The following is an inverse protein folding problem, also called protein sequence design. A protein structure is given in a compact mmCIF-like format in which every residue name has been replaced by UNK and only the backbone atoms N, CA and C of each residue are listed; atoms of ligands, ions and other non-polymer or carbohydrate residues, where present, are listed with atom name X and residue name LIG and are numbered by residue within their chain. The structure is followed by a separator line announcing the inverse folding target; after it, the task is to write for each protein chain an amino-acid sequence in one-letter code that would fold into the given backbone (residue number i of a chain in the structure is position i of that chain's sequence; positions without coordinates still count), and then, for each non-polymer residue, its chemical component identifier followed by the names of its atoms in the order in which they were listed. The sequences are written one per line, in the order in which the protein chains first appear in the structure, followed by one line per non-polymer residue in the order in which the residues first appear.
data_IF_595609577649
#
_entry.id   IF_595609577649
#
_cell.length_a   1.000
_cell.length_b   1.000
_cell.length_c   1.000
_cell.angle_alpha   90.00
_cell.angle_beta   90.00
_cell.angle_gamma   90.00
#
_symmetry.space_group_name_H-M   'P 1'
#
loop_
_entity.id
_entity.type
_entity.pdbx_description
1 polymer ?
#
# COMPACT_ATOMS: atom_id res chain seq x y z
N UNK A 1 11.91 23.27 77.53
CA UNK A 1 10.64 23.24 78.37
C UNK A 1 9.34 22.57 77.20
N UNK A 2 8.90 21.62 77.19
CA UNK A 2 9.36 20.18 77.69
C UNK A 2 8.55 19.47 76.26
N UNK A 3 9.71 18.26 75.86
CA UNK A 3 9.41 17.63 74.28
C UNK A 3 8.54 16.58 74.63
N UNK A 4 7.58 16.15 73.41
CA UNK A 4 7.16 15.13 73.51
C UNK A 4 8.12 13.88 73.41
N UNK A 5 7.54 12.71 73.74
CA UNK A 5 7.80 11.38 73.70
C UNK A 5 7.19 10.87 72.74
N UNK A 6 7.59 10.71 71.72
CA UNK A 6 7.11 8.95 70.64
C UNK A 6 7.78 8.25 70.82
N UNK A 7 6.72 6.91 71.44
CA UNK A 7 7.02 5.59 71.81
C UNK A 7 7.23 4.65 70.56
N UNK A 8 8.36 4.04 70.22
CA UNK A 8 8.83 3.19 69.17
C UNK A 8 8.25 2.24 69.33
N UNK A 9 7.19 0.90 68.44
CA UNK A 9 6.70 0.17 68.69
C UNK A 9 8.14 -0.98 67.89
N UNK A 10 8.67 -1.81 68.61
CA UNK A 10 8.86 -3.21 68.53
C UNK A 10 8.36 -3.85 66.87
N UNK A 11 9.53 -3.70 65.57
CA UNK A 11 9.05 -4.07 65.01
C UNK A 11 9.62 -5.61 64.86
N UNK A 12 10.21 -6.46 66.14
CA UNK A 12 10.76 -7.48 66.11
C UNK A 12 9.78 -8.65 65.83
N UNK A 13 8.70 -8.82 66.08
CA UNK A 13 7.32 -9.73 66.20
C UNK A 13 6.89 -9.76 64.39
N UNK A 14 7.48 -9.21 63.47
CA UNK A 14 6.90 -9.81 61.72
C UNK A 14 7.68 -10.74 61.09
N UNK A 15 8.63 -11.77 61.59
CA UNK A 15 8.72 -12.86 61.01
C UNK A 15 7.84 -14.19 60.57
N UNK A 16 6.76 -13.34 59.88
CA UNK A 16 5.94 -14.61 59.14
C UNK A 16 7.17 -15.27 58.19
N UNK A 17 6.65 -16.15 58.21
CA UNK A 17 7.45 -17.65 57.18
C UNK A 17 6.80 -17.43 55.45
N UNK A 18 7.45 -16.65 54.66
CA UNK A 18 7.40 -17.08 53.73
C UNK A 18 6.60 -18.10 52.65
N UNK A 19 5.72 -17.79 52.21
CA UNK A 19 5.49 -19.27 51.50
C UNK A 19 6.24 -19.94 50.59
N UNK A 20 7.03 -20.88 50.79
CA UNK A 20 7.79 -21.53 49.82
C UNK A 20 6.93 -21.22 48.28
N UNK A 21 8.01 -20.75 47.36
CA UNK A 21 7.38 -20.40 46.11
C UNK A 21 7.60 -21.96 45.39
N UNK A 22 6.48 -21.82 44.59
CA UNK A 22 6.04 -23.40 43.79
C UNK A 22 7.55 -23.85 42.97
N UNK A 23 8.35 -24.80 43.08
CA UNK A 23 9.33 -25.22 42.23
C UNK A 23 8.31 -25.12 41.24
N UNK A 24 9.45 -24.45 40.35
CA UNK A 24 8.85 -24.42 38.31
C UNK A 24 9.59 -25.08 38.05
N UNK A 25 9.25 -26.36 37.70
CA UNK A 25 10.01 -27.56 36.84
C UNK A 25 10.47 -26.67 36.00
N UNK A 26 11.78 -26.86 35.03
CA UNK A 26 12.20 -26.01 34.07
C UNK A 26 11.91 -26.98 33.13
N UNK A 27 11.46 -26.50 31.89
CA UNK A 27 10.78 -27.46 30.94
C UNK A 27 11.99 -27.76 29.99
N UNK A 28 12.70 -28.68 29.69
CA UNK A 28 13.61 -29.16 29.14
C UNK A 28 12.88 -29.66 27.56
N UNK A 29 13.32 -29.19 26.47
CA UNK A 29 12.49 -29.14 24.75
C UNK A 29 12.80 -30.55 24.66
N UNK A 30 11.96 -31.44 24.46
CA UNK A 30 12.18 -33.00 24.25
C UNK A 30 13.18 -33.81 23.01
N UNK A 31 13.43 -32.02 22.23
CA UNK A 31 14.17 -32.26 20.98
C UNK A 31 14.77 -31.48 20.35
N UNK A 32 15.47 -31.33 20.25
CA UNK A 32 16.83 -30.04 19.57
C UNK A 32 15.40 -29.40 18.66
N UNK A 33 15.66 -28.37 19.19
CA UNK A 33 14.64 -27.24 17.59
C UNK A 33 14.78 -27.96 16.11
N UNK A 34 13.91 -28.90 15.36
CA UNK A 34 14.19 -29.15 14.07
C UNK A 34 13.88 -27.65 13.59
N UNK A 35 15.10 -27.74 12.73
CA UNK A 35 14.76 -26.49 11.49
C UNK A 35 13.26 -26.43 11.03
N UNK A 36 12.40 -25.42 10.97
CA UNK A 36 11.38 -25.12 10.63
C UNK A 36 10.81 -25.37 9.31
N UNK A 37 9.98 -26.66 8.96
CA UNK A 37 10.13 -27.22 8.37
C UNK A 37 9.27 -26.53 6.83
N UNK A 38 8.34 -25.80 7.32
CA UNK A 38 7.60 -24.97 6.47
C UNK A 38 6.95 -23.30 7.54
N UNK A 39 6.56 -22.97 6.70
CA UNK A 39 5.77 -21.27 7.31
C UNK A 39 4.35 -21.12 7.17
N UNK A 40 3.57 -20.41 7.99
CA UNK A 40 2.51 -19.56 7.67
C UNK A 40 2.25 -18.37 8.09
N UNK A 41 1.89 -17.83 6.88
CA UNK A 41 2.13 -16.00 6.96
C UNK A 41 0.31 -15.65 7.08
N UNK A 42 0.27 -14.97 8.26
CA UNK A 42 -0.75 -14.26 8.79
C UNK A 42 -1.05 -12.86 8.36
N UNK A 43 -2.22 -12.28 7.96
CA UNK A 43 -2.22 -10.88 8.42
C UNK A 43 -2.50 -10.30 9.81
N UNK A 44 -1.75 -9.27 10.21
CA UNK A 44 -1.33 -8.99 11.29
C UNK A 44 -2.65 -8.00 11.76
N UNK A 45 -3.33 -8.44 12.69
CA UNK A 45 -4.35 -7.38 13.39
C UNK A 45 -4.41 -7.00 15.13
N UNK A 46 -4.14 -6.45 15.35
CA UNK A 46 -3.94 -5.79 16.95
C UNK A 46 -4.76 -6.23 17.77
N UNK A 47 -5.76 -6.79 17.39
CA UNK A 47 -7.08 -6.78 17.97
C UNK A 47 -7.20 -8.26 17.99
N UNK A 48 -7.43 -8.92 19.10
CA UNK A 48 -7.72 -10.34 19.26
C UNK A 48 -9.12 -10.17 19.20
N UNK A 49 -9.59 -11.33 17.80
CA UNK A 49 -11.00 -11.65 17.43
C UNK A 49 -11.76 -12.62 18.24
N UNK A 50 -12.91 -12.25 19.07
CA UNK A 50 -13.67 -13.17 19.78
C UNK A 50 -14.94 -13.17 19.11
N UNK A 51 -15.44 -14.57 19.24
CA UNK A 51 -16.76 -14.71 18.52
C UNK A 51 -18.09 -14.43 19.37
N UNK A 52 -19.20 -14.65 18.95
CA UNK A 52 -20.14 -14.50 19.76
C UNK A 52 -20.58 -15.24 21.22
N UNK A 53 -19.84 -16.49 20.94
CA UNK A 53 -19.69 -17.37 22.02
C UNK A 53 -18.27 -17.39 22.85
N UNK A 54 -17.69 -16.11 22.91
CA UNK A 54 -16.30 -16.04 23.66
C UNK A 54 -15.38 -16.62 23.47
N UNK A 55 -15.29 -17.45 22.39
CA UNK A 55 -13.67 -17.82 21.85
C UNK A 55 -12.98 -17.46 21.22
N UNK A 56 -11.92 -17.64 20.97
CA UNK A 56 -11.06 -16.63 20.18
C UNK A 56 -10.77 -17.40 19.08
N UNK A 57 -11.34 -16.24 18.06
CA UNK A 57 -10.94 -16.85 16.72
C UNK A 57 -9.67 -16.84 16.14
N UNK A 58 -9.09 -18.24 16.01
CA UNK A 58 -7.84 -18.19 15.60
C UNK A 58 -7.59 -17.40 14.38
N UNK A 59 -6.61 -16.53 13.55
CA UNK A 59 -6.59 -16.04 12.51
C UNK A 59 -6.05 -16.94 11.48
N UNK A 60 -6.79 -16.77 10.16
CA UNK A 60 -6.64 -18.00 9.07
C UNK A 60 -5.20 -17.85 8.24
N UNK A 61 -4.58 -17.93 8.25
CA UNK A 61 -3.00 -18.48 6.99
C UNK A 61 -3.53 -17.69 5.52
N UNK A 62 -2.70 -16.59 5.18
CA UNK A 62 -2.84 -16.19 4.25
C UNK A 62 -2.51 -16.98 2.77
N UNK A 63 -1.68 -17.91 3.20
CA UNK A 63 -1.51 -19.55 2.14
C UNK A 63 -2.23 -20.37 2.80
N UNK A 64 -2.81 -20.96 1.35
CA UNK A 64 -3.69 -22.22 1.48
C UNK A 64 -2.62 -23.81 2.14
N UNK A 65 -1.48 -23.56 1.96
CA UNK A 65 -1.28 -24.46 2.35
C UNK A 65 0.92 -24.37 3.10
N UNK A 66 1.05 -24.79 3.79
CA UNK A 66 2.33 -24.52 4.34
C UNK A 66 3.13 -24.13 3.61
N UNK A 67 4.29 -23.07 3.25
CA UNK A 67 4.96 -22.88 2.45
C UNK A 67 6.16 -23.02 2.79
N UNK A 68 6.70 -23.96 1.62
CA UNK A 68 8.26 -24.43 1.97
C UNK A 68 9.20 -23.25 1.58
N UNK A 69 9.29 -22.41 1.20
CA UNK A 69 9.45 -21.14 0.48
C UNK A 69 9.46 -19.89 1.36
N UNK A 70 10.39 -19.15 0.97
CA UNK A 70 10.09 -17.17 1.81
C UNK A 70 9.79 -16.57 0.46
N UNK A 71 8.36 -17.09 0.22
CA UNK A 71 7.99 -16.20 -0.94
C UNK A 71 6.09 -16.60 -0.45
N UNK A 72 5.53 -15.51 -0.59
CA UNK A 72 4.20 -15.68 -0.18
C UNK A 72 3.64 -14.46 -1.79
N UNK A 73 2.91 -15.17 -2.52
CA UNK A 73 2.10 -14.21 -3.50
C UNK A 73 0.49 -14.27 -2.97
N UNK A 74 0.29 -12.81 -2.11
CA UNK A 74 -0.78 -12.33 -1.79
C UNK A 74 -1.91 -11.93 -3.30
N UNK A 75 -2.96 -12.75 -3.41
CA UNK A 75 -3.59 -12.42 -4.49
C UNK A 75 -4.76 -11.28 -4.55
N UNK A 76 -5.31 -10.67 -2.86
CA UNK A 76 -6.16 -10.16 -2.61
C UNK A 76 -5.61 -8.86 -2.66
N UNK A 77 -5.25 -8.12 -3.47
CA UNK A 77 -4.51 -6.65 -3.34
C UNK A 77 -5.83 -5.73 -3.22
N UNK A 78 -5.28 -4.80 -2.69
CA UNK A 78 -5.77 -3.73 -2.88
C UNK A 78 -5.12 -2.10 -2.75
N UNK A 79 -4.68 -1.66 -3.84
CA UNK A 79 -3.67 -0.64 -3.79
C UNK A 79 -4.48 0.76 -2.56
N UNK A 80 -2.99 1.53 -2.41
CA UNK A 80 -3.59 2.63 -1.30
C UNK A 80 -3.88 1.95 0.51
N UNK A 81 -4.02 0.49 0.47
CA UNK A 81 -4.27 -0.33 1.87
C UNK A 81 -2.73 -0.52 2.62
N UNK A 82 -2.26 -0.04 3.31
CA UNK A 82 -1.59 -0.96 4.10
C UNK A 82 -1.77 -2.10 5.00
N UNK A 83 -1.00 -3.14 4.69
CA UNK A 83 -1.28 -4.44 5.01
C UNK A 83 0.04 -5.18 5.73
N UNK A 84 -0.22 -5.09 7.09
CA UNK A 84 0.99 -5.99 7.94
C UNK A 84 1.40 -7.44 7.85
N UNK A 85 1.88 -8.03 7.97
CA UNK A 85 1.98 -9.45 8.14
C UNK A 85 2.85 -10.01 9.05
N UNK A 86 2.59 -11.05 9.51
CA UNK A 86 3.45 -11.75 10.60
C UNK A 86 3.89 -13.01 10.13
N UNK A 87 5.11 -14.10 9.97
CA UNK A 87 5.02 -15.31 9.73
C UNK A 87 5.17 -16.13 10.80
N UNK A 88 4.94 -17.67 11.07
CA UNK A 88 4.79 -18.60 12.11
C UNK A 88 5.28 -19.64 11.39
N UNK A 89 7.00 -19.97 12.10
CA UNK A 89 7.49 -21.63 11.69
C UNK A 89 6.29 -22.08 12.04
N UNK A 90 6.67 -23.50 11.22
CA UNK A 90 5.65 -25.32 11.37
C UNK A 90 6.72 -26.07 11.86
N UNK A 91 6.41 -26.75 13.07
CA UNK A 91 7.01 -27.91 13.42
C UNK A 91 6.17 -29.22 13.04
N UNK A 92 6.59 -30.17 12.41
CA UNK A 92 5.17 -31.48 12.89
C UNK A 92 5.81 -32.75 13.71
N UNK A 93 5.20 -32.99 14.86
CA UNK A 93 5.26 -33.90 15.52
C UNK A 93 4.24 -34.86 16.02
N UNK A 94 4.72 -35.82 15.97
CA UNK A 94 3.64 -36.77 15.68
C UNK A 94 2.36 -36.66 15.09
N UNK A 95 2.47 -35.95 13.67
CA UNK A 95 1.58 -35.95 12.77
C UNK A 95 0.88 -34.75 12.99
N UNK A 96 1.47 -34.19 14.26
CA UNK A 96 0.41 -32.90 14.72
C UNK A 96 1.32 -31.03 14.24
N UNK A 97 0.84 -30.42 13.87
CA UNK A 97 1.14 -29.29 13.54
C UNK A 97 1.11 -28.54 14.48
N UNK A 98 2.55 -27.85 15.24
CA UNK A 98 3.44 -26.75 15.94
C UNK A 98 3.30 -25.28 15.58
N UNK A 99 3.06 -24.51 15.76
CA UNK A 99 3.66 -23.18 15.37
C UNK A 99 4.48 -22.59 16.66
N UNK A 100 5.61 -21.93 15.91
CA UNK A 100 6.18 -20.48 16.32
C UNK A 100 5.70 -19.63 17.16
N UNK A 101 6.23 -18.58 18.02
CA UNK A 101 5.90 -17.37 17.86
C UNK A 101 5.75 -16.92 16.79
N UNK A 102 4.94 -15.41 17.02
CA UNK A 102 5.03 -14.90 15.46
C UNK A 102 6.15 -13.83 15.56
N UNK A 103 6.66 -13.30 14.18
CA UNK A 103 7.76 -13.01 14.16
C UNK A 103 6.64 -11.10 14.65
N UNK A 104 7.78 -10.56 14.15
CA UNK A 104 7.42 -9.07 14.07
C UNK A 104 6.70 -8.63 12.84
N UNK A 105 5.62 -7.68 13.26
CA UNK A 105 4.94 -7.82 11.65
C UNK A 105 5.55 -6.49 10.67
N UNK A 106 5.85 -6.78 9.70
CA UNK A 106 6.19 -6.24 8.14
C UNK A 106 4.89 -5.72 7.62
N UNK A 107 4.80 -4.30 7.50
CA UNK A 107 3.77 -3.78 6.90
C UNK A 107 4.22 -2.98 5.84
N UNK A 108 3.69 -3.31 4.65
CA UNK A 108 3.56 -3.01 2.79
C UNK A 108 2.69 -2.17 2.83
N UNK A 109 2.71 -1.19 1.56
CA UNK A 109 1.58 -0.91 0.92
C UNK A 109 1.68 -0.86 -0.43
N UNK A 110 0.35 -1.66 -1.29
CA UNK A 110 0.54 -1.71 -2.49
C UNK A 110 0.14 -0.77 -2.97
N UNK A 111 1.22 -0.47 -4.12
CA UNK A 111 0.71 0.49 -4.99
C UNK A 111 0.70 0.19 -6.92
N UNK A 112 -0.66 0.83 -7.49
CA UNK A 112 -0.47 0.90 -8.47
C UNK A 112 0.47 1.96 -9.63
N UNK A 113 1.61 0.52 -10.48
CA UNK A 113 2.97 1.14 -11.18
C UNK A 113 2.17 1.32 -12.55
N UNK A 114 1.15 0.81 -12.89
CA UNK A 114 0.41 0.67 -14.37
C UNK A 114 0.08 1.76 -14.76
N UNK A 115 0.75 2.26 -16.02
CA UNK A 115 0.53 3.46 -16.85
C UNK A 115 -0.84 3.47 -17.52
N UNK A 116 -1.66 3.94 -17.66
CA UNK A 116 -2.63 4.10 -18.53
C UNK A 116 -1.79 3.82 -19.80
N UNK A 117 -2.52 3.20 -21.38
CA UNK A 117 -2.50 3.28 -22.49
C UNK A 117 -2.44 5.06 -22.99
N UNK A 118 -1.10 4.85 -23.85
CA UNK A 118 -1.44 6.09 -24.89
C UNK A 118 -2.83 6.80 -25.16
N UNK A 119 -3.33 8.15 -25.84
CA UNK A 119 -4.07 8.50 -26.62
C UNK A 119 -4.10 8.38 -27.68
N UNK A 120 -4.92 8.05 -28.73
CA UNK A 120 -4.76 7.67 -30.22
C UNK A 120 -5.64 9.15 -30.60
N UNK A 121 -5.22 8.88 -32.06
CA UNK A 121 -5.49 9.68 -32.81
C UNK A 121 -6.25 10.88 -32.75
N UNK A 122 -4.91 11.58 -31.60
CA UNK A 122 -5.15 12.84 -31.55
C UNK A 122 -5.07 13.95 -33.48
N UNK A 123 -6.10 14.84 -32.93
CA UNK A 123 -6.48 15.72 -34.17
C UNK A 123 -6.53 16.76 -33.89
N UNK A 124 -6.08 18.25 -34.76
CA UNK A 124 -5.78 19.61 -34.11
C UNK A 124 -6.89 19.90 -35.49
N UNK A 125 -7.03 21.28 -35.14
CA UNK A 125 -7.72 22.42 -36.27
C UNK A 125 -7.92 23.65 -35.57
N UNK A 126 -7.46 24.21 -36.55
CA UNK A 126 -7.17 26.03 -36.23
C UNK A 126 -8.51 26.11 -36.57
N UNK A 127 -8.88 27.48 -35.71
CA UNK A 127 -9.95 28.84 -36.12
C UNK A 127 -9.56 29.96 -35.55
N UNK A 128 -10.55 30.85 -35.59
CA UNK A 128 -10.59 32.36 -35.25
C UNK A 128 -9.98 32.11 -33.42
N UNK A 129 -8.66 32.71 -33.38
CA UNK A 129 -8.14 32.65 -32.03
C UNK A 129 -8.31 31.48 -31.42
N UNK A 130 -8.00 30.22 -32.01
CA UNK A 130 -7.75 28.85 -30.94
C UNK A 130 -7.34 27.83 -31.53
N UNK A 131 -6.97 26.79 -31.35
CA UNK A 131 -7.04 25.63 -31.58
C UNK A 131 -7.90 24.19 -31.66
N UNK A 132 -8.46 23.76 -31.62
CA UNK A 132 -9.70 22.38 -31.44
C UNK A 132 -8.72 21.07 -31.62
N UNK A 133 -8.82 20.30 -30.71
CA UNK A 133 -8.31 19.18 -30.25
C UNK A 133 -9.10 18.62 -30.16
N UNK A 134 -8.57 16.93 -30.58
CA UNK A 134 -10.27 15.40 -30.39
C UNK A 134 -9.12 14.50 -30.65
N UNK A 135 -9.16 13.70 -29.33
CA UNK A 135 -8.93 11.64 -29.76
C UNK A 135 -9.90 11.12 -28.85
N UNK A 136 -9.28 9.61 -29.54
CA UNK A 136 -10.03 8.78 -28.87
C UNK A 136 -9.49 8.55 -27.44
N UNK A 137 -11.38 7.70 -26.72
CA UNK A 137 -11.43 7.79 -25.76
C UNK A 137 -10.28 6.26 -25.23
N UNK A 138 -9.72 6.43 -24.00
CA UNK A 138 -8.80 4.97 -23.44
C UNK A 138 -9.72 4.57 -22.90
N UNK A 139 -10.09 3.14 -22.20
CA UNK A 139 -10.96 2.17 -21.74
C UNK A 139 -10.87 1.93 -20.23
N UNK A 140 -9.55 2.17 -19.94
CA UNK A 140 -8.90 1.79 -17.97
C UNK A 140 -10.22 2.13 -17.15
N UNK A 141 -10.04 1.45 -16.97
CA UNK A 141 -11.50 1.36 -15.61
C UNK A 141 -11.05 2.27 -14.07
N UNK A 142 -9.83 2.65 -14.08
CA UNK A 142 -9.21 3.45 -13.44
C UNK A 142 -8.94 4.99 -13.48
N UNK A 143 -8.76 5.08 -15.49
CA UNK A 143 -8.94 6.06 -15.87
C UNK A 143 -9.49 7.78 -15.26
N UNK A 144 -8.34 8.25 -14.92
CA UNK A 144 -8.70 9.50 -14.28
C UNK A 144 -8.89 11.05 -14.96
N UNK A 145 -8.39 10.82 -16.45
CA UNK A 145 -8.34 11.50 -17.74
C UNK A 145 -7.40 12.03 -18.35
N UNK A 146 -7.49 12.86 -19.12
CA UNK A 146 -6.07 13.47 -20.19
C UNK A 146 -5.48 14.75 -19.97
N UNK A 147 -4.38 15.35 -19.77
CA UNK A 147 -3.45 16.13 -19.83
C UNK A 147 -3.15 16.75 -21.09
N UNK A 148 -3.49 18.17 -21.62
CA UNK A 148 -2.77 18.34 -23.12
C UNK A 148 -1.39 18.76 -22.97
N UNK A 149 -0.66 18.87 -23.84
CA UNK A 149 0.65 19.37 -23.78
C UNK A 149 0.81 20.06 -25.13
N UNK A 150 1.77 21.47 -24.83
CA UNK A 150 1.95 21.99 -25.89
C UNK A 150 3.04 22.67 -26.14
N UNK A 151 3.84 22.92 -27.08
CA UNK A 151 4.90 23.41 -26.72
C UNK A 151 5.05 24.08 -28.65
N UNK A 152 6.11 24.66 -28.77
CA UNK A 152 6.39 25.71 -29.90
C UNK A 152 7.55 25.30 -31.22
N UNK A 153 8.19 24.07 -30.53
CA UNK A 153 9.23 23.87 -31.35
C UNK A 153 8.77 22.07 -31.25
N UNK A 154 8.94 21.30 -32.36
CA UNK A 154 8.63 20.23 -33.02
C UNK A 154 9.51 19.30 -32.05
N UNK A 155 10.91 19.52 -31.87
CA UNK A 155 11.48 18.30 -31.00
C UNK A 155 11.80 19.31 -29.56
N UNK A 156 11.09 20.18 -28.98
CA UNK A 156 11.00 21.01 -28.23
C UNK A 156 10.07 20.03 -26.98
N UNK A 157 10.30 20.74 -25.79
CA UNK A 157 9.62 20.24 -24.61
C UNK A 157 8.48 20.04 -24.64
N UNK A 158 7.15 19.74 -24.32
CA UNK A 158 5.61 19.86 -24.45
C UNK A 158 5.04 20.12 -22.76
N UNK A 159 4.42 21.36 -22.31
CA UNK A 159 4.26 21.36 -21.00
C UNK A 159 2.78 21.09 -21.26
N UNK A 160 2.28 20.63 -19.76
CA UNK A 160 0.71 20.82 -19.61
C UNK A 160 0.37 21.80 -19.25
N UNK A 161 -0.66 22.16 -20.55
CA UNK A 161 -1.55 23.39 -20.33
C UNK A 161 -2.95 23.19 -19.03
N UNK A 162 -2.86 21.93 -18.13
CA UNK A 162 -3.57 22.33 -17.24
C UNK A 162 -3.07 21.47 -16.11
N UNK A 163 -3.43 21.23 -15.01
CA UNK A 163 -3.19 20.58 -13.99
C UNK A 163 -3.86 20.01 -13.59
N UNK A 164 -5.29 19.65 -13.82
CA UNK A 164 -6.13 18.77 -13.78
C UNK A 164 -6.67 17.70 -14.65
N UNK A 165 -6.77 16.47 -14.97
CA UNK A 165 -6.81 15.53 -16.12
C UNK A 165 -8.28 16.01 -16.38
N UNK A 166 -9.01 15.98 -17.97
CA UNK A 166 -9.94 16.33 -18.65
C UNK A 166 -10.53 15.18 -18.82
N UNK A 167 -11.71 15.18 -18.90
CA UNK A 167 -12.57 13.67 -18.56
C UNK A 167 -13.26 13.57 -19.97
N UNK A 168 -13.22 14.82 -20.81
CA UNK A 168 -13.45 14.85 -22.18
C UNK A 168 -12.54 14.59 -23.09
N UNK A 169 -12.94 13.64 -24.00
CA UNK A 169 -11.50 13.56 -25.31
C UNK A 169 -11.36 15.32 -26.46
N UNK A 170 -11.65 15.98 -25.78
CA UNK A 170 -11.75 17.06 -26.43
C UNK A 170 -11.22 18.09 -25.70
N UNK A 171 -10.66 19.29 -26.57
CA UNK A 171 -10.12 20.00 -26.05
C UNK A 171 -9.73 21.67 -26.45
N UNK A 172 -10.60 22.77 -26.39
CA UNK A 172 -10.24 23.79 -26.99
C UNK A 172 -8.92 24.86 -26.37
N UNK A 173 -7.69 25.07 -26.93
CA UNK A 173 -6.74 25.71 -27.03
C UNK A 173 -7.53 27.10 -27.10
N UNK A 174 -7.20 27.80 -26.06
CA UNK A 174 -7.88 29.67 -26.59
C UNK A 174 -6.92 30.59 -25.94
N UNK A 175 -5.59 29.84 -25.52
CA UNK A 175 -4.19 30.88 -25.10
C UNK A 175 -2.87 31.38 -26.06
N UNK A 176 -3.53 30.14 -27.17
CA UNK A 176 -2.38 30.51 -28.25
C UNK A 176 -3.11 31.76 -29.16
N UNK A 177 -1.42 32.15 -29.55
CA UNK A 177 -1.48 33.30 -30.05
C UNK A 177 -1.83 32.50 -31.73
N UNK A 178 -2.44 34.09 -32.53
CA UNK A 178 -2.47 33.82 -33.92
C UNK A 178 -1.43 34.07 -34.83
N UNK A 179 -1.49 32.66 -36.02
CA UNK A 179 0.02 32.95 -36.71
C UNK A 179 1.09 32.38 -35.80
N UNK A 180 0.32 32.31 -34.50
CA UNK A 180 2.24 31.07 -33.93
C UNK A 180 1.86 29.67 -34.26
N UNK A 181 2.83 28.66 -34.54
CA UNK A 181 2.53 27.06 -34.93
C UNK A 181 2.78 26.68 -33.81
N UNK A 182 2.14 25.82 -32.93
CA UNK A 182 2.01 24.93 -31.61
C UNK A 182 1.74 23.47 -32.47
N UNK A 183 2.59 22.61 -31.30
CA UNK A 183 2.87 21.31 -31.17
C UNK A 183 2.02 21.17 -30.04
N UNK A 184 0.90 19.78 -30.39
CA UNK A 184 0.63 19.41 -29.13
C UNK A 184 0.72 17.76 -29.08
N UNK A 185 0.18 17.01 -27.58
CA UNK A 185 0.58 16.01 -27.80
C UNK A 185 -0.62 15.88 -26.68
N UNK A 186 -1.23 14.67 -26.16
CA UNK A 186 -2.18 14.27 -25.35
C UNK A 186 -1.36 13.16 -24.90
N UNK A 187 -1.51 13.19 -22.78
CA UNK A 187 -1.27 11.90 -21.67
C UNK A 187 -2.59 11.40 -21.29
N UNK A 188 -2.92 10.37 -21.16
CA UNK A 188 -3.92 9.59 -20.00
C UNK A 188 -2.94 9.70 -18.98
N UNK A 189 -3.99 9.97 -17.99
CA UNK A 189 -3.09 9.94 -16.15
C UNK A 189 -4.47 8.69 -15.44
N UNK A 190 -4.05 7.97 -14.82
CA UNK A 190 -4.89 7.40 -14.26
C UNK A 190 -5.26 7.80 -12.49
N UNK A 191 -6.09 6.92 -12.04
CA UNK A 191 -6.06 7.77 -9.68
C UNK A 191 -5.68 7.41 -9.06
N UNK A 192 -3.98 6.86 -9.55
CA UNK A 192 -2.99 6.02 -8.71
C UNK A 192 -2.27 7.76 -7.74
N UNK A 193 -2.01 7.36 -6.73
CA UNK A 193 -1.44 8.03 -5.69
C UNK A 193 0.36 8.30 -5.82
N UNK A 194 1.47 8.72 -6.45
CA UNK A 194 1.03 9.89 -7.74
C UNK A 194 0.10 9.10 -8.62
N UNK A 195 -0.36 9.97 -9.47
CA UNK A 195 -1.16 9.46 -11.07
C UNK A 195 -0.02 8.51 -11.62
N UNK A 196 0.20 7.41 -12.13
CA UNK A 196 0.65 7.05 -13.36
C UNK A 196 -0.05 7.64 -14.64
N UNK A 197 0.99 8.15 -15.50
CA UNK A 197 1.23 9.03 -17.01
C UNK A 197 1.41 8.18 -18.08
N UNK A 198 0.80 7.98 -19.21
CA UNK A 198 0.80 7.04 -20.11
C UNK A 198 1.96 7.90 -20.56
N UNK A 199 2.67 6.91 -21.73
CA UNK A 199 2.99 7.47 -23.15
C UNK A 199 2.36 8.60 -23.79
N UNK A 200 2.97 9.27 -24.69
CA UNK A 200 2.59 10.55 -25.32
C UNK A 200 1.92 9.77 -26.37
N UNK A 201 0.49 10.53 -26.81
CA UNK A 201 -0.09 10.58 -28.04
C UNK A 201 0.90 11.20 -29.63
N UNK A 202 0.07 10.59 -30.39
CA UNK A 202 0.60 11.11 -31.97
C UNK A 202 0.95 12.03 -31.81
N UNK A 203 1.89 13.59 -32.08
CA UNK A 203 2.04 14.81 -31.97
C UNK A 203 1.43 15.61 -33.44
N UNK A 204 0.45 16.25 -33.04
CA UNK A 204 0.02 17.39 -34.49
C UNK A 204 0.38 18.89 -34.09
N UNK A 205 0.47 19.76 -34.95
CA UNK A 205 0.84 20.62 -35.52
C UNK A 205 -0.11 21.57 -35.78
N UNK A 206 -0.23 22.76 -35.38
CA UNK A 206 -1.39 23.57 -35.53
C UNK A 206 -1.19 24.75 -35.13
N UNK A 207 -1.98 25.88 -36.06
CA UNK A 207 -2.21 27.38 -35.88
C UNK A 207 -2.95 27.81 -35.15
N UNK A 208 -3.66 29.09 -34.45
CA UNK A 208 -4.73 29.48 -34.41
C UNK A 208 -4.68 30.57 -35.56
N UNK A 209 -5.76 31.07 -36.17
CA UNK A 209 -6.48 31.61 -37.82
C UNK A 209 -6.37 32.87 -37.03
#
# INVERSE_FOLDING_TARGET
MRALQATALDLSALEAAAPELPVLLESTPAIASAEPTTYNVYTYNPRVVVSADGDVVMPIPVNAVPLETFELSDAIVKFGVERCYIVRAISIVDGDSIESEASSPTCVEFRDTFSPAAPRNLAAVGSVGAVSLIWEPNSEADLAGYLVLRGESPDGTLEPLMTVPLTETNYRDTAGTTGVTYIYAVVAADGAAPPNISELSNRVTESPQ
#
